data_IF_827955162195
#
_entry.id   IF_827955162195
#
_cell.length_a   1.000
_cell.length_b   1.000
_cell.length_c   1.000
_cell.angle_alpha   90.00
_cell.angle_beta   90.00
_cell.angle_gamma   90.00
#
_symmetry.space_group_name_H-M   'P 1'
#
loop_
_entity.id
_entity.type
_entity.pdbx_description
1 polymer ?
#
# COMPACT_ATOMS: atom_id res chain seq x y z
N UNK A 1 27.62 20.35 4.12
CA UNK A 1 28.19 21.20 5.18
C UNK A 1 29.17 21.83 4.19
N UNK A 2 29.17 23.27 4.46
CA UNK A 2 30.88 23.83 4.28
C UNK A 2 32.08 23.77 5.20
N UNK A 3 33.23 23.00 5.02
CA UNK A 3 34.15 22.24 5.70
C UNK A 3 35.48 22.66 4.85
N UNK A 4 36.60 22.76 5.23
CA UNK A 4 37.53 22.33 4.56
C UNK A 4 38.05 20.65 3.82
N UNK A 5 38.39 20.19 2.92
CA UNK A 5 37.92 19.43 2.28
C UNK A 5 39.20 18.24 3.12
N UNK A 6 40.05 18.49 3.98
CA UNK A 6 40.65 18.05 4.48
C UNK A 6 39.66 17.13 5.44
N UNK A 7 39.37 18.27 6.38
CA UNK A 7 38.47 17.64 7.55
C UNK A 7 37.36 17.03 7.28
N UNK A 8 36.93 17.26 6.25
CA UNK A 8 35.76 16.67 5.60
C UNK A 8 35.70 15.22 5.13
N UNK A 9 37.21 14.87 4.53
CA UNK A 9 37.44 13.37 4.81
C UNK A 9 38.03 12.47 5.71
N UNK A 10 38.49 13.27 6.47
CA UNK A 10 38.82 12.37 7.63
C UNK A 10 37.84 12.12 8.80
N UNK A 11 36.59 13.15 9.03
CA UNK A 11 35.24 12.97 9.14
C UNK A 11 34.60 11.60 8.27
N UNK A 12 34.30 11.69 7.04
CA UNK A 12 33.99 10.52 6.63
C UNK A 12 34.26 9.59 6.51
N UNK A 13 35.84 9.15 6.74
CA UNK A 13 36.91 8.19 6.85
C UNK A 13 36.28 7.42 8.80
N UNK A 14 35.70 8.14 9.69
CA UNK A 14 35.71 7.58 10.66
C UNK A 14 34.41 7.06 10.90
N UNK A 15 32.97 7.52 9.91
CA UNK A 15 32.20 6.98 9.72
C UNK A 15 32.38 5.86 9.07
N UNK A 16 32.90 5.38 8.05
CA UNK A 16 33.25 4.56 6.66
C UNK A 16 34.20 3.49 7.93
N UNK A 17 34.81 3.92 8.89
CA UNK A 17 35.88 2.91 9.22
C UNK A 17 34.65 2.01 10.24
N UNK A 18 33.99 2.64 10.67
CA UNK A 18 33.06 2.55 12.42
C UNK A 18 31.66 1.53 11.43
N UNK A 19 31.53 1.77 10.22
CA UNK A 19 30.62 1.16 9.34
C UNK A 19 30.93 -0.37 9.13
N UNK A 20 32.10 -0.58 9.25
CA UNK A 20 32.69 -1.68 8.42
C UNK A 20 32.81 -2.46 9.53
N UNK A 21 33.36 -1.83 10.74
CA UNK A 21 33.50 -2.62 12.10
C UNK A 21 32.31 -3.30 12.04
N UNK A 22 30.59 -2.61 12.19
CA UNK A 22 29.31 -2.82 11.79
C UNK A 22 28.84 -3.79 11.49
N UNK A 23 29.22 -3.39 10.30
CA UNK A 23 29.07 -4.73 8.99
C UNK A 23 29.86 -6.46 9.24
N UNK A 24 30.96 -5.78 9.85
CA UNK A 24 31.68 -7.11 10.28
C UNK A 24 31.30 -8.15 11.59
N UNK A 25 30.86 -7.49 12.41
CA UNK A 25 29.82 -7.88 14.00
C UNK A 25 28.53 -8.75 13.37
N UNK A 26 27.88 -7.97 12.51
CA UNK A 26 26.70 -8.11 12.08
C UNK A 26 26.65 -9.59 10.67
N UNK A 27 27.83 -9.72 10.20
CA UNK A 27 28.30 -10.59 9.62
C UNK A 27 28.90 -12.13 10.15
N UNK A 28 29.43 -11.81 11.25
CA UNK A 28 29.85 -13.08 12.72
C UNK A 28 28.27 -13.51 12.98
N UNK A 29 27.74 -12.78 13.53
CA UNK A 29 26.18 -12.88 13.97
C UNK A 29 24.98 -13.69 13.12
N UNK A 30 25.56 -13.18 12.29
CA UNK A 30 24.90 -13.99 10.71
C UNK A 30 25.48 -15.75 10.47
N UNK A 31 26.34 -15.67 10.08
CA UNK A 31 27.20 -16.91 10.20
C UNK A 31 26.97 -17.74 11.06
N UNK A 32 26.67 -17.80 12.81
CA UNK A 32 25.94 -18.43 13.58
C UNK A 32 25.07 -19.06 13.46
N UNK A 33 24.16 -18.74 12.50
CA UNK A 33 22.77 -19.06 12.28
C UNK A 33 22.69 -20.07 11.32
N UNK A 34 21.54 -21.06 11.12
CA UNK A 34 21.67 -21.74 10.83
C UNK A 34 20.99 -21.17 9.20
N UNK A 35 21.94 -22.06 8.07
CA UNK A 35 22.09 -21.01 6.80
C UNK A 35 22.52 -20.04 6.53
N UNK A 36 23.18 -19.44 7.90
CA UNK A 36 23.82 -18.37 7.55
C UNK A 36 25.06 -18.31 7.08
N UNK A 37 25.83 -19.39 6.64
CA UNK A 37 27.01 -19.59 5.98
C UNK A 37 26.46 -19.43 4.45
N UNK A 38 25.51 -19.16 4.04
CA UNK A 38 24.79 -19.04 2.63
C UNK A 38 25.22 -17.63 2.07
N UNK A 39 24.77 -16.64 3.04
CA UNK A 39 24.56 -15.51 2.87
C UNK A 39 25.62 -14.70 2.16
N UNK A 40 26.09 -13.86 1.44
CA UNK A 40 27.23 -13.13 0.39
C UNK A 40 27.40 -12.21 1.43
N UNK A 41 28.99 -11.53 2.20
CA UNK A 41 28.94 -10.46 2.93
C UNK A 41 28.58 -8.94 2.48
N UNK A 42 28.26 -8.99 1.25
CA UNK A 42 27.85 -8.10 0.52
C UNK A 42 26.56 -7.49 0.76
N UNK A 43 25.47 -8.63 0.72
CA UNK A 43 24.18 -8.34 1.23
C UNK A 43 24.28 -7.99 2.42
N UNK A 44 25.14 -8.57 3.71
CA UNK A 44 25.21 -7.85 4.71
C UNK A 44 25.63 -6.63 4.96
N UNK A 45 26.65 -5.71 4.23
CA UNK A 45 26.82 -4.94 4.13
C UNK A 45 25.57 -3.76 3.44
N UNK A 46 25.03 -4.31 2.60
CA UNK A 46 23.54 -3.83 2.06
C UNK A 46 22.21 -3.70 3.34
N UNK A 47 22.25 -4.83 3.67
CA UNK A 47 21.79 -4.45 5.01
C UNK A 47 21.86 -3.22 6.14
N UNK A 48 23.43 -3.33 6.34
CA UNK A 48 23.67 -2.27 7.49
C UNK A 48 23.43 -0.98 6.65
N UNK A 49 23.66 -0.95 5.59
CA UNK A 49 23.78 0.37 4.91
C UNK A 49 21.91 1.08 5.26
N UNK A 50 21.23 0.11 5.18
CA UNK A 50 19.80 0.23 5.22
C UNK A 50 18.57 -0.18 6.09
N UNK A 51 19.29 -0.53 7.45
CA UNK A 51 18.77 -1.00 8.15
C UNK A 51 18.14 -0.29 9.20
N UNK A 52 18.21 1.18 8.78
CA UNK A 52 16.93 2.15 9.65
C UNK A 52 15.96 2.35 8.64
N UNK A 53 16.07 1.69 7.34
CA UNK A 53 14.86 1.77 6.88
C UNK A 53 14.15 0.79 6.09
N UNK A 54 14.49 -0.43 6.74
CA UNK A 54 14.15 -1.74 6.52
C UNK A 54 11.94 -2.12 7.01
N UNK A 55 11.31 -2.08 6.07
CA UNK A 55 9.81 -2.25 6.32
C UNK A 55 9.43 -3.51 5.94
N UNK A 56 8.41 -4.68 6.75
CA UNK A 56 7.68 -5.35 6.63
C UNK A 56 6.69 -4.71 6.49
N UNK A 57 6.14 -5.77 5.12
CA UNK A 57 4.89 -5.37 4.73
C UNK A 57 4.06 -6.66 4.54
N UNK A 58 2.98 -7.13 5.62
CA UNK A 58 1.66 -8.07 5.46
C UNK A 58 1.08 -7.82 4.55
N UNK A 59 0.25 -8.75 3.77
CA UNK A 59 -1.06 -8.36 3.49
C UNK A 59 -2.06 -9.10 4.24
N UNK A 60 -3.09 -8.09 4.60
CA UNK A 60 -3.92 -8.91 5.72
C UNK A 60 -4.65 -10.25 4.50
N UNK A 61 -4.23 -11.37 5.22
CA UNK A 61 -5.24 -12.28 5.04
C UNK A 61 -6.13 -12.28 5.72
N UNK A 62 -6.52 -12.10 7.06
CA UNK A 62 -7.81 -12.21 7.56
C UNK A 62 -8.73 -11.03 6.92
N UNK A 63 -9.36 -11.49 5.93
CA UNK A 63 -10.58 -10.58 5.48
C UNK A 63 -11.30 -10.04 6.86
N UNK A 64 -11.02 -8.61 7.23
CA UNK A 64 -11.91 -7.76 8.08
C UNK A 64 -13.00 -7.85 7.18
N UNK A 65 -13.85 -8.31 8.07
CA UNK A 65 -15.46 -8.13 7.60
C UNK A 65 -15.84 -7.22 7.03
N UNK A 66 -16.08 -6.41 5.50
CA UNK A 66 -16.22 -5.82 4.75
C UNK A 66 -17.18 -4.90 5.42
N UNK A 67 -18.34 -5.26 6.74
CA UNK A 67 -19.58 -4.93 7.47
C UNK A 67 -18.24 -3.91 8.72
N UNK A 68 -16.92 -4.70 8.68
CA UNK A 68 -16.32 -3.73 10.11
C UNK A 68 -15.30 -2.72 9.55
N UNK A 69 -14.80 -2.85 7.93
CA UNK A 69 -14.14 -2.14 7.60
C UNK A 69 -15.19 -0.49 7.29
N UNK A 70 -16.55 -0.88 6.74
CA UNK A 70 -17.70 -0.48 6.62
C UNK A 70 -17.70 0.92 8.09
N UNK A 71 -17.92 0.22 8.91
CA UNK A 71 -18.19 1.11 10.64
C UNK A 71 -17.41 1.59 10.62
N UNK A 72 -16.03 1.76 10.29
CA UNK A 72 -14.92 2.46 10.57
C UNK A 72 -14.87 3.40 9.67
N UNK A 73 -15.27 3.25 8.34
CA UNK A 73 -14.57 4.27 7.28
C UNK A 73 -15.92 5.60 7.43
N UNK A 74 -17.24 4.86 7.95
CA UNK A 74 -18.37 5.42 8.07
C UNK A 74 -18.66 6.78 9.11
N UNK A 75 -17.78 6.39 10.71
CA UNK A 75 -17.46 7.06 11.58
C UNK A 75 -16.55 7.82 11.81
N UNK A 76 -15.52 7.24 10.74
CA UNK A 76 -14.36 8.61 10.22
C UNK A 76 -14.39 9.43 9.07
N UNK A 77 -15.43 9.08 8.28
CA UNK A 77 -16.40 10.47 7.48
C UNK A 77 -17.12 11.39 8.65
N UNK A 78 -17.77 10.66 9.31
CA UNK A 78 -18.87 11.84 10.05
C UNK A 78 -17.82 13.04 10.72
N UNK A 79 -16.53 12.25 11.60
CA UNK A 79 -15.41 13.34 12.05
C UNK A 79 -14.56 13.70 10.85
N UNK A 80 -14.68 13.53 9.81
CA UNK A 80 -13.90 14.25 8.69
C UNK A 80 -14.73 15.41 8.01
N UNK A 81 -15.99 15.49 7.65
CA UNK A 81 -17.07 16.25 7.39
C UNK A 81 -16.73 17.75 8.48
N UNK A 82 -16.32 17.23 9.96
CA UNK A 82 -16.53 18.55 10.30
C UNK A 82 -14.93 18.92 10.50
N UNK A 83 -13.83 18.38 9.99
CA UNK A 83 -12.29 18.76 9.98
C UNK A 83 -12.50 19.34 8.78
N UNK A 84 -12.99 19.64 7.89
CA UNK A 84 -12.76 19.25 6.14
C UNK A 84 -11.81 18.58 5.40
N UNK A 85 -12.21 17.12 6.09
CA UNK A 85 -10.96 16.45 5.34
C UNK A 85 -11.61 15.80 4.50
N UNK A 86 -11.15 15.25 3.20
CA UNK A 86 -11.00 14.49 2.54
C UNK A 86 -12.05 13.31 3.08
N UNK A 87 -13.38 12.39 2.49
CA UNK A 87 -14.55 11.18 2.57
C UNK A 87 -13.57 10.50 1.93
N UNK A 88 -13.74 9.49 2.55
CA UNK A 88 -13.71 7.97 2.20
C UNK A 88 -14.09 7.38 0.88
N UNK A 89 -12.92 6.90 -0.13
CA UNK A 89 -13.73 6.18 -1.11
C UNK A 89 -14.13 5.05 -1.06
N UNK A 90 -14.96 4.42 0.56
CA UNK A 90 -15.44 3.17 0.46
C UNK A 90 -16.66 3.00 -0.47
N UNK A 91 -17.59 4.22 -0.38
CA UNK A 91 -18.91 4.26 -1.33
C UNK A 91 -18.28 3.86 -2.80
N UNK A 92 -17.45 4.28 -3.43
CA UNK A 92 -17.26 3.72 -4.77
C UNK A 92 -16.82 2.56 -4.52
N UNK A 93 -15.91 2.46 -4.35
CA UNK A 93 -15.20 0.53 -4.00
C UNK A 93 -16.65 -0.64 -3.84
N UNK A 94 -17.04 -0.29 -2.93
CA UNK A 94 -18.46 -0.95 -2.44
C UNK A 94 -19.23 -1.19 -3.82
N UNK A 95 -19.52 0.41 -4.64
CA UNK A 95 -20.38 0.01 -5.80
C UNK A 95 -19.40 -0.39 -7.12
N UNK A 96 -18.39 -0.48 -7.16
CA UNK A 96 -17.57 -1.04 -8.10
C UNK A 96 -18.16 -2.49 -7.73
N UNK A 97 -17.23 -3.19 -6.48
CA UNK A 97 -17.53 -4.44 -5.98
C UNK A 97 -18.61 -5.02 -6.63
N UNK A 98 -19.82 -4.39 -6.43
CA UNK A 98 -20.91 -4.80 -6.69
C UNK A 98 -21.25 -4.94 -8.33
N UNK A 99 -20.98 -4.24 -9.43
CA UNK A 99 -21.01 -4.53 -10.33
C UNK A 99 -19.45 -5.39 -11.36
N UNK A 100 -18.59 -6.32 -10.39
CA UNK A 100 -17.29 -6.76 -10.70
C UNK A 100 -18.01 -7.79 -12.03
N UNK A 101 -19.61 -8.20 -11.64
CA UNK A 101 -19.89 -9.45 -12.51
C UNK A 101 -20.70 -9.04 -13.82
N UNK A 102 -21.50 -8.14 -13.13
CA UNK A 102 -22.67 -7.78 -13.82
C UNK A 102 -22.15 -5.48 -14.33
N UNK A 103 -21.28 -5.32 -15.32
CA UNK A 103 -21.14 -4.33 -16.09
C UNK A 103 -22.47 -3.35 -16.71
N UNK A 104 -24.05 -3.61 -16.23
CA UNK A 104 -25.35 -2.79 -16.65
C UNK A 104 -25.74 -3.12 -15.82
N UNK A 105 -25.30 -2.99 -14.60
CA UNK A 105 -26.28 -3.21 -13.18
C UNK A 105 -27.07 -1.86 -13.23
N UNK A 106 -28.57 -1.75 -12.63
CA UNK A 106 -28.40 -0.84 -12.36
C UNK A 106 -28.17 0.38 -10.84
N UNK A 107 -28.39 1.17 -10.82
CA UNK A 107 -28.09 2.13 -9.47
C UNK A 107 -28.83 1.00 -7.92
N UNK A 108 -30.45 0.83 -8.08
CA UNK A 108 -31.06 0.09 -7.36
C UNK A 108 -30.27 -1.40 -7.40
N UNK A 109 -30.20 -1.94 -7.95
CA UNK A 109 -29.38 -3.51 -7.99
C UNK A 109 -28.19 -3.28 -7.79
N UNK A 110 -27.53 -2.15 -7.16
CA UNK A 110 -26.11 -1.84 -6.83
C UNK A 110 -26.32 -1.73 -5.11
N UNK A 111 -27.28 -0.63 -5.06
CA UNK A 111 -27.64 -0.51 -3.66
C UNK A 111 -28.40 -1.96 -2.50
N UNK A 112 -29.05 -2.49 -3.26
CA UNK A 112 -29.36 -3.76 -3.03
C UNK A 112 -28.50 -5.26 -2.67
N UNK A 113 -27.60 -4.78 -3.52
CA UNK A 113 -26.11 -6.03 -3.56
C UNK A 113 -25.46 -5.70 -2.66
N UNK A 114 -25.12 -4.23 -2.29
CA UNK A 114 -24.04 -3.79 -1.12
C UNK A 114 -25.00 -4.22 0.06
N UNK A 115 -26.02 -3.69 0.01
CA UNK A 115 -27.27 -4.09 0.85
C UNK A 115 -27.25 -5.66 1.73
N UNK A 116 -26.69 -6.60 1.22
CA UNK A 116 -26.25 -7.86 1.68
C UNK A 116 -25.41 -8.05 2.55
N UNK A 117 -23.96 -7.13 2.41
CA UNK A 117 -23.11 -7.14 3.43
C UNK A 117 -23.41 -6.23 4.05
N UNK A 118 -23.68 -4.97 4.19
CA UNK A 118 -23.92 -3.74 4.86
C UNK A 118 -25.42 -3.52 4.99
N UNK A 119 -26.21 -3.30 6.00
CA UNK A 119 -27.42 -3.30 6.55
C UNK A 119 -27.51 -1.53 6.30
N UNK A 120 -28.55 -0.96 5.85
CA UNK A 120 -28.84 0.59 5.83
C UNK A 120 -28.20 0.71 4.47
N UNK A 121 -27.60 0.39 3.96
CA UNK A 121 -27.10 1.05 2.74
C UNK A 121 -27.86 1.99 1.84
N UNK A 122 -28.69 1.91 1.34
CA UNK A 122 -30.03 2.39 0.92
C UNK A 122 -29.87 4.03 1.80
N UNK A 123 -29.67 4.13 2.92
CA UNK A 123 -30.30 4.84 3.50
C UNK A 123 -28.34 5.83 3.70
N UNK A 124 -27.51 5.44 3.28
CA UNK A 124 -26.67 6.20 3.17
C UNK A 124 -26.44 7.05 1.66
N UNK A 125 -26.48 8.53 1.81
CA UNK A 125 -26.26 8.90 0.58
C UNK A 125 -25.05 9.23 -0.44
N UNK A 126 -24.31 8.74 0.44
CA UNK A 126 -22.68 8.36 -0.29
C UNK A 126 -22.95 7.46 -1.26
N UNK A 127 -23.75 6.16 -0.57
CA UNK A 127 -23.32 5.09 -1.29
C UNK A 127 -24.05 5.07 -2.46
N UNK A 128 -25.73 6.03 -2.40
CA UNK A 128 -26.60 5.77 -3.59
C UNK A 128 -26.12 7.15 -4.44
N UNK A 129 -25.39 7.85 -4.07
CA UNK A 129 -24.63 8.89 -5.23
C UNK A 129 -23.63 8.07 -5.95
N UNK A 130 -22.99 7.22 -5.44
CA UNK A 130 -21.59 6.68 -6.00
C UNK A 130 -22.25 5.29 -6.63
N UNK A 131 -23.25 5.01 -6.43
CA UNK A 131 -24.30 3.80 -7.36
C UNK A 131 -24.96 4.14 -8.14
N UNK A 132 -24.96 5.41 -8.45
CA UNK A 132 -26.36 6.01 -9.44
C UNK A 132 -24.42 6.64 -10.41
N UNK A 133 -23.85 6.98 -9.95
CA UNK A 133 -22.27 7.43 -11.32
C UNK A 133 -21.93 6.29 -11.54
N UNK A 134 -21.70 4.76 -11.18
CA UNK A 134 -21.20 3.87 -11.60
C UNK A 134 -21.96 3.08 -12.03
N UNK A 135 -23.82 3.28 -12.17
CA UNK A 135 -24.04 2.53 -13.18
C UNK A 135 -24.54 3.09 -14.31
N UNK A 136 -24.17 4.58 -14.37
CA UNK A 136 -23.97 5.72 -14.95
C UNK A 136 -22.55 5.83 -16.13
N UNK A 137 -21.82 5.62 -15.37
CA UNK A 137 -20.79 4.94 -16.08
C UNK A 137 -20.46 3.44 -17.00
N UNK A 138 -21.43 2.79 -16.22
CA UNK A 138 -22.23 1.70 -17.10
C UNK A 138 -20.48 0.94 -18.21
N UNK A 139 -19.62 0.83 -17.16
CA UNK A 139 -18.07 -0.24 -17.33
C UNK A 139 -17.39 0.57 -18.20
N UNK A 140 -17.65 1.53 -18.99
CA UNK A 140 -16.55 2.42 -19.43
C UNK A 140 -15.40 2.93 -19.28
N UNK A 141 -14.48 2.09 -20.15
CA UNK A 141 -13.15 2.40 -19.74
C UNK A 141 -12.36 3.41 -20.52
N UNK A 142 -12.03 4.51 -19.45
CA UNK A 142 -11.84 5.65 -19.72
C UNK A 142 -9.90 5.65 -20.45
N UNK A 143 -9.43 5.76 -21.55
CA UNK A 143 -7.81 5.95 -22.14
C UNK A 143 -6.97 6.52 -20.77
N UNK A 144 -7.23 7.47 -20.04
CA UNK A 144 -6.52 8.16 -19.18
C UNK A 144 -6.16 7.94 -18.37
N UNK A 145 -7.42 7.02 -17.82
CA UNK A 145 -7.81 6.27 -16.25
C UNK A 145 -7.15 5.40 -16.36
N UNK A 146 -7.34 4.32 -17.75
CA UNK A 146 -6.67 3.23 -17.76
C UNK A 146 -4.91 3.25 -17.72
N UNK A 147 -4.78 4.67 -18.38
CA UNK A 147 -3.40 5.15 -18.36
C UNK A 147 -2.63 4.96 -17.31
N UNK A 148 -2.97 5.76 -16.06
CA UNK A 148 -2.85 6.46 -14.83
C UNK A 148 -2.68 4.93 -13.87
N UNK A 149 -4.04 4.07 -14.16
CA UNK A 149 -3.81 2.73 -13.27
C UNK A 149 -3.18 1.94 -14.07
N UNK A 150 -2.72 1.47 -15.45
CA UNK A 150 -1.72 1.30 -15.67
C UNK A 150 0.03 1.08 -14.82
N UNK A 151 0.41 2.70 -14.82
CA UNK A 151 1.22 3.04 -14.39
C UNK A 151 1.50 2.75 -13.10
N UNK A 152 0.22 2.95 -12.19
CA UNK A 152 0.29 2.63 -10.68
C UNK A 152 0.75 1.09 -10.28
N UNK A 153 0.08 0.28 -11.15
CA UNK A 153 0.27 -0.91 -11.30
C UNK A 153 1.94 -1.23 -11.37
N UNK A 154 2.00 -1.16 -12.80
CA UNK A 154 3.49 -1.60 -13.14
C UNK A 154 4.38 -1.29 -12.39
N UNK A 155 4.61 0.00 -11.48
CA UNK A 155 5.04 0.73 -10.60
C UNK A 155 5.20 -0.40 -9.58
N UNK A 156 4.11 -0.50 -8.64
CA UNK A 156 3.90 -1.50 -7.64
C UNK A 156 4.38 -3.56 -8.47
N UNK A 157 4.21 -3.69 -9.28
CA UNK A 157 4.63 -4.72 -9.35
C UNK A 157 6.42 -4.87 -10.07
N UNK A 158 6.64 -3.90 -10.11
CA UNK A 158 8.16 -3.32 -10.24
C UNK A 158 8.79 -3.39 -9.05
N UNK A 159 8.00 -2.75 -7.95
CA UNK A 159 8.41 -3.08 -6.74
C UNK A 159 8.55 -4.36 -5.98
N UNK A 160 7.58 -5.65 -6.40
CA UNK A 160 7.51 -6.59 -5.86
C UNK A 160 8.48 -7.06 -6.75
N UNK A 161 8.67 -7.27 -7.98
CA UNK A 161 10.14 -8.09 -8.55
C UNK A 161 11.19 -8.06 -7.83
N UNK A 162 11.32 -6.57 -7.84
CA UNK A 162 13.14 -5.64 -7.56
C UNK A 162 13.34 -6.11 -6.10
N UNK A 163 12.40 -6.70 -5.01
CA UNK A 163 12.47 -6.46 -3.77
C UNK A 163 13.48 -5.49 -3.48
N UNK A 164 12.97 -3.93 -3.88
CA UNK A 164 13.57 -2.73 -3.93
C UNK A 164 13.76 -2.42 -2.12
N UNK A 165 14.67 -3.64 -1.63
CA UNK A 165 14.69 -2.96 -0.25
C UNK A 165 15.29 -1.18 0.25
N UNK A 166 13.76 -0.69 0.82
CA UNK A 166 14.10 0.46 1.62
C UNK A 166 13.83 1.86 0.73
N UNK A 167 13.89 1.88 -0.92
CA UNK A 167 13.64 3.42 -1.17
C UNK A 167 11.49 3.26 -1.57
N UNK A 168 11.23 2.56 -1.71
CA UNK A 168 9.76 2.82 -1.67
C UNK A 168 8.92 1.81 -0.71
N UNK A 169 7.88 1.86 -0.20
CA UNK A 169 7.10 1.03 0.23
C UNK A 169 5.89 0.70 -0.69
N UNK A 170 5.75 -0.52 -1.01
CA UNK A 170 4.34 -0.77 -1.80
C UNK A 170 2.99 0.18 -0.80
N UNK A 171 1.85 0.47 -1.50
CA UNK A 171 0.72 0.61 -1.00
C UNK A 171 0.14 -0.65 0.02
N UNK A 172 0.14 -0.61 1.21
CA UNK A 172 -0.38 -1.76 2.31
C UNK A 172 -1.98 -2.42 1.84
N UNK A 173 -2.56 -2.32 0.96
CA UNK A 173 -4.40 -3.05 0.86
C UNK A 173 -4.58 -3.09 -0.22
N UNK A 174 -4.42 -2.11 -1.41
CA UNK A 174 -5.67 -2.26 -2.62
C UNK A 174 -5.45 -3.19 -3.57
N UNK A 175 -4.51 -4.07 -3.94
CA UNK A 175 -4.02 -4.88 -5.09
C UNK A 175 -3.63 -6.39 -4.32
N UNK A 176 -4.49 -7.16 -3.71
CA UNK A 176 -4.38 -8.28 -3.71
C UNK A 176 -5.52 -9.22 -4.21
N UNK A 177 -6.60 -8.80 -4.60
CA UNK A 177 -7.73 -9.44 -5.33
C UNK A 177 -7.44 -9.47 -6.88
N UNK A 178 -6.18 -9.71 -7.51
CA UNK A 178 -6.27 -10.52 -8.44
C UNK A 178 -5.65 -12.12 -8.97
N UNK A 179 -6.15 -12.82 -8.37
CA UNK A 179 -5.71 -14.27 -8.29
C UNK A 179 -7.63 -15.08 -8.11
#
# INVERSE_FOLDING_TARGET
MKAQSTVYVQLQNIYKAKARQDAAEVLETVRSHPGGKDIPATEVELFCKNAAFIKLIHGTTSASSILEVAKAEFANDESAALTQMPLSLLPIYLSLGATSHVNSATASDIVAKIGKDIPEADSNPSIVNAAEEVARANGGELHNISALTGGMVAQEFHKKVTHLKCSHSPHSNIFHELK
#
